data_IF_918066496006
#
_entry.id   IF_918066496006
#
_cell.length_a   1.000
_cell.length_b   1.000
_cell.length_c   1.000
_cell.angle_alpha   90.00
_cell.angle_beta   90.00
_cell.angle_gamma   90.00
#
_symmetry.space_group_name_H-M   'P 1'
#
loop_
_entity.id
_entity.type
_entity.pdbx_description
1 polymer ?
#
# COMPACT_ATOMS: atom_id res chain seq x y z
N UNK A 1 33.09 -43.34 -55.70
CA UNK A 1 32.89 -44.21 -54.13
C UNK A 1 33.47 -43.20 -52.99
N UNK A 2 32.76 -41.61 -52.91
CA UNK A 2 32.91 -41.18 -51.72
C UNK A 2 31.49 -40.53 -51.54
N UNK A 3 30.28 -40.58 -51.14
CA UNK A 3 29.28 -40.75 -50.29
C UNK A 3 28.82 -40.35 -48.64
N UNK A 4 29.45 -41.16 -48.13
CA UNK A 4 29.37 -41.54 -46.48
C UNK A 4 30.46 -41.04 -45.55
N UNK A 5 30.72 -40.13 -45.59
CA UNK A 5 32.24 -40.12 -44.50
C UNK A 5 32.21 -38.47 -44.09
N UNK A 6 30.76 -37.60 -44.18
CA UNK A 6 30.95 -36.56 -43.80
C UNK A 6 29.50 -36.13 -42.71
N UNK A 7 28.48 -37.59 -42.34
CA UNK A 7 27.64 -37.35 -41.28
C UNK A 7 27.90 -37.80 -40.18
N UNK A 8 28.46 -37.84 -39.56
CA UNK A 8 29.32 -38.14 -38.37
C UNK A 8 29.49 -37.44 -37.54
N UNK A 9 29.91 -35.99 -38.01
CA UNK A 9 31.30 -35.07 -37.48
C UNK A 9 30.73 -34.09 -36.64
N UNK A 10 29.03 -34.01 -37.29
CA UNK A 10 28.05 -32.45 -36.86
C UNK A 10 27.14 -33.08 -35.65
N UNK A 11 27.47 -34.53 -34.97
CA UNK A 11 26.48 -34.91 -33.86
C UNK A 11 27.21 -34.59 -32.55
N UNK A 12 28.51 -34.09 -32.76
CA UNK A 12 29.47 -34.63 -31.06
C UNK A 12 29.35 -33.01 -30.79
N UNK A 13 29.40 -31.73 -31.56
CA UNK A 13 29.10 -30.67 -30.72
C UNK A 13 28.37 -29.92 -30.59
N UNK A 14 27.09 -30.54 -30.47
CA UNK A 14 26.15 -30.22 -29.76
C UNK A 14 25.44 -30.83 -28.69
N UNK A 15 26.35 -31.30 -28.25
CA UNK A 15 25.87 -32.00 -26.75
C UNK A 15 26.59 -31.55 -25.69
N UNK A 16 27.67 -30.66 -25.91
CA UNK A 16 28.41 -29.89 -25.05
C UNK A 16 27.75 -28.53 -24.08
N UNK A 17 26.78 -28.14 -24.50
CA UNK A 17 25.76 -26.80 -24.15
C UNK A 17 24.89 -27.15 -22.85
N UNK A 18 25.15 -28.42 -22.26
CA UNK A 18 24.34 -28.85 -20.87
C UNK A 18 24.88 -29.27 -19.82
N UNK A 19 26.20 -28.61 -19.46
CA UNK A 19 26.84 -29.52 -18.39
C UNK A 19 26.93 -28.45 -17.15
N UNK A 20 26.02 -27.12 -17.10
CA UNK A 20 26.25 -26.40 -16.63
C UNK A 20 25.33 -25.63 -15.25
N UNK A 21 24.77 -26.54 -15.14
CA UNK A 21 23.07 -25.79 -14.31
C UNK A 21 22.54 -26.97 -12.93
N UNK A 22 23.60 -27.63 -12.36
CA UNK A 22 23.33 -28.62 -11.55
C UNK A 22 23.99 -28.83 -10.62
N UNK A 23 24.76 -27.63 -10.00
CA UNK A 23 25.54 -27.45 -8.61
C UNK A 23 25.56 -26.34 -8.31
N UNK A 24 24.28 -25.95 -7.61
CA UNK A 24 24.08 -25.31 -6.18
C UNK A 24 23.08 -25.73 -5.52
N UNK A 25 22.98 -26.71 -4.95
CA UNK A 25 21.84 -27.30 -4.20
C UNK A 25 22.12 -27.48 -2.89
N UNK A 26 23.64 -26.87 -2.03
CA UNK A 26 23.66 -26.82 -1.04
C UNK A 26 23.08 -25.11 -0.54
N UNK A 27 21.90 -24.27 -0.88
CA UNK A 27 21.10 -23.06 -0.44
C UNK A 27 20.38 -24.24 0.77
N UNK A 28 20.77 -24.60 2.13
CA UNK A 28 20.15 -24.34 2.98
C UNK A 28 18.66 -24.02 3.12
N UNK A 29 17.49 -24.87 3.46
CA UNK A 29 16.03 -24.20 3.38
C UNK A 29 16.23 -22.87 4.83
N UNK A 30 16.55 -21.77 4.65
CA UNK A 30 16.28 -20.84 5.14
C UNK A 30 15.24 -21.20 5.83
N UNK A 31 14.77 -21.16 7.42
CA UNK A 31 14.08 -21.75 8.31
C UNK A 31 13.11 -20.47 8.10
N UNK A 32 11.79 -20.26 8.24
CA UNK A 32 10.89 -19.23 8.47
C UNK A 32 11.39 -18.13 9.79
N UNK A 33 11.74 -18.51 10.38
CA UNK A 33 12.72 -18.30 11.91
C UNK A 33 13.66 -17.73 11.28
N UNK A 34 14.88 -17.70 9.83
CA UNK A 34 15.79 -16.80 9.79
C UNK A 34 15.52 -15.78 8.98
N UNK A 35 14.74 -16.07 8.15
CA UNK A 35 14.14 -15.17 7.11
C UNK A 35 13.16 -13.50 7.73
N UNK A 36 12.57 -14.47 8.72
CA UNK A 36 11.38 -13.29 9.92
C UNK A 36 12.72 -12.64 11.23
N UNK A 37 13.83 -12.51 11.17
CA UNK A 37 14.62 -12.54 11.91
C UNK A 37 15.93 -11.48 11.09
N UNK A 38 15.91 -11.98 10.01
CA UNK A 38 16.71 -10.85 8.78
C UNK A 38 16.11 -9.85 8.15
N UNK A 39 14.76 -10.24 7.74
CA UNK A 39 13.71 -9.27 7.77
C UNK A 39 13.66 -8.53 8.83
N UNK A 40 13.24 -8.51 9.96
CA UNK A 40 12.75 -7.95 11.01
C UNK A 40 14.36 -6.85 11.36
N UNK A 41 14.90 -7.09 11.08
CA UNK A 41 16.31 -5.78 11.52
C UNK A 41 16.08 -4.79 11.08
N UNK A 42 16.63 -5.00 9.73
CA UNK A 42 17.02 -3.94 8.32
C UNK A 42 15.85 -3.20 8.11
N UNK A 43 15.04 -3.90 8.01
CA UNK A 43 13.65 -3.54 7.11
C UNK A 43 12.75 -2.70 8.00
N UNK A 44 13.09 -3.46 9.32
CA UNK A 44 12.01 -2.39 10.30
C UNK A 44 12.62 -0.86 10.68
N UNK A 45 13.51 -1.06 11.14
CA UNK A 45 14.59 0.50 11.00
C UNK A 45 14.22 1.50 9.85
N UNK A 46 14.35 1.04 8.48
CA UNK A 46 13.94 1.44 7.29
C UNK A 46 12.85 1.88 6.98
N UNK A 47 11.58 1.52 7.39
CA UNK A 47 10.51 2.24 7.48
C UNK A 47 10.24 2.49 9.17
N UNK A 48 10.67 2.15 10.12
CA UNK A 48 10.15 3.63 10.92
C UNK A 48 10.83 4.75 10.83
N UNK A 49 11.78 4.75 9.66
CA UNK A 49 12.50 6.01 9.72
C UNK A 49 11.85 6.42 8.78
N UNK A 50 11.08 5.73 7.45
CA UNK A 50 10.53 6.13 6.17
C UNK A 50 9.16 6.85 6.81
N UNK A 51 8.54 6.06 7.59
CA UNK A 51 7.42 6.60 8.09
C UNK A 51 7.41 7.96 9.19
N UNK A 52 8.33 8.35 10.00
CA UNK A 52 8.94 9.43 10.81
C UNK A 52 9.39 10.52 9.84
N UNK A 53 9.89 9.71 9.07
CA UNK A 53 10.39 11.14 8.05
C UNK A 53 8.96 11.86 7.23
N UNK A 54 8.04 10.66 7.01
CA UNK A 54 6.67 11.38 6.07
C UNK A 54 5.94 11.84 7.00
N UNK A 55 6.13 11.57 8.58
CA UNK A 55 5.40 12.67 9.44
C UNK A 55 6.20 13.89 9.39
N UNK A 56 7.06 13.60 9.93
CA UNK A 56 8.25 15.34 9.57
C UNK A 56 8.05 15.70 8.25
N UNK A 57 7.76 15.25 7.26
CA UNK A 57 7.25 16.05 5.91
C UNK A 57 6.64 16.50 5.72
N UNK A 58 5.11 15.85 6.51
CA UNK A 58 3.38 16.14 6.08
C UNK A 58 3.72 17.79 6.00
N UNK A 59 4.18 18.52 7.01
CA UNK A 59 3.94 19.81 7.09
C UNK A 59 4.87 20.71 5.64
N UNK A 60 5.31 20.01 4.74
CA UNK A 60 5.75 20.17 3.45
C UNK A 60 4.76 20.16 2.45
N UNK A 61 4.00 20.83 1.57
CA UNK A 61 2.82 20.71 0.62
C UNK A 61 3.56 19.06 -0.28
N UNK A 62 2.79 17.96 0.05
CA UNK A 62 2.97 16.48 -0.52
C UNK A 62 2.79 16.91 -2.11
N UNK A 63 3.32 16.65 -3.33
CA UNK A 63 2.56 16.71 -4.66
C UNK A 63 1.67 16.53 -4.71
N UNK A 64 1.22 15.22 -4.14
CA UNK A 64 -0.45 14.61 -4.23
C UNK A 64 -1.30 15.43 -3.34
N UNK A 65 -1.17 16.61 -2.71
CA UNK A 65 -1.84 17.34 -1.83
C UNK A 65 -3.44 17.93 -2.56
N UNK A 66 -3.98 17.21 -3.31
CA UNK A 66 -4.90 18.33 -3.98
C UNK A 66 -6.03 18.40 -3.13
N UNK A 67 -6.87 19.42 -3.91
CA UNK A 67 -8.33 19.89 -3.38
C UNK A 67 -9.33 19.00 -3.79
N UNK A 68 -9.85 18.38 -3.07
CA UNK A 68 -10.88 17.32 -3.31
C UNK A 68 -12.26 17.92 -2.96
N UNK A 69 -13.41 17.90 -3.42
CA UNK A 69 -14.85 17.92 -2.58
C UNK A 69 -15.19 16.78 -1.41
N UNK A 70 -15.70 17.48 -0.53
CA UNK A 70 -15.72 16.33 0.63
C UNK A 70 -17.32 16.86 1.12
N UNK A 71 -18.07 15.65 1.33
CA UNK A 71 -19.57 15.87 2.06
C UNK A 71 -19.04 15.24 3.56
N UNK A 72 -19.26 16.01 4.69
CA UNK A 72 -18.59 15.40 5.99
C UNK A 72 -19.88 15.25 6.76
N UNK A 73 -20.49 14.32 7.53
CA UNK A 73 -21.06 14.12 8.31
C UNK A 73 -20.67 14.64 10.05
N UNK A 74 -21.09 15.41 10.54
CA UNK A 74 -20.68 15.51 11.81
C UNK A 74 -21.65 14.89 12.92
N UNK A 75 -20.63 14.83 14.56
CA UNK A 75 -21.43 14.16 15.45
C UNK A 75 -22.81 14.41 15.71
N UNK A 76 -23.26 15.65 15.24
CA UNK A 76 -24.52 16.10 15.42
C UNK A 76 -25.46 16.20 14.27
N UNK A 77 -24.95 15.12 13.60
CA UNK A 77 -25.69 14.59 12.18
C UNK A 77 -25.66 15.39 11.39
N UNK A 78 -24.93 17.11 11.97
CA UNK A 78 -24.98 18.20 10.46
C UNK A 78 -24.20 17.68 9.53
N UNK A 79 -24.88 18.13 8.07
CA UNK A 79 -24.24 17.91 6.83
C UNK A 79 -23.22 19.16 6.38
N UNK A 80 -22.35 18.87 5.91
CA UNK A 80 -21.13 20.27 5.45
C UNK A 80 -20.61 19.84 4.06
N UNK A 81 -20.82 20.54 2.81
CA UNK A 81 -19.76 19.97 2.11
C UNK A 81 -18.79 21.34 1.76
N UNK A 82 -17.87 20.74 1.51
CA UNK A 82 -16.98 22.29 1.08
C UNK A 82 -15.67 21.30 0.08
N UNK A 83 -15.03 22.13 -0.47
CA UNK A 83 -13.77 21.78 -1.04
C UNK A 83 -12.39 22.45 -0.54
N UNK A 84 -11.54 21.05 -0.10
CA UNK A 84 -10.47 21.22 0.55
C UNK A 84 -9.66 20.25 0.38
N UNK A 85 -7.98 20.67 1.05
CA UNK A 85 -7.15 19.69 0.85
C UNK A 85 -7.00 18.90 2.24
N UNK A 86 -6.49 17.91 2.42
CA UNK A 86 -6.19 17.02 3.87
C UNK A 86 -4.99 17.51 4.31
N UNK A 87 -5.12 18.17 5.66
CA UNK A 87 -4.00 18.74 6.06
C UNK A 87 -3.61 17.66 7.44
N UNK A 88 -2.20 18.17 7.97
CA UNK A 88 -1.86 17.50 9.39
C UNK A 88 -1.40 18.22 10.47
N UNK A 89 -1.57 18.47 11.43
CA UNK A 89 -1.16 18.91 12.95
C UNK A 89 -1.01 18.24 13.68
N UNK A 90 0.17 18.04 14.69
CA UNK A 90 0.05 17.24 15.79
C UNK A 90 0.00 15.71 15.45
N UNK A 91 0.09 15.02 14.33
CA UNK A 91 -0.55 13.36 14.03
C UNK A 91 -1.94 13.82 14.05
N UNK A 92 -3.02 15.07 13.76
CA UNK A 92 -4.41 14.96 13.71
C UNK A 92 -4.57 15.13 12.19
N UNK A 93 -5.74 14.69 11.40
CA UNK A 93 -5.90 15.28 10.13
C UNK A 93 -6.81 16.27 10.36
N UNK A 94 -6.95 17.15 9.35
CA UNK A 94 -7.94 17.70 9.14
C UNK A 94 -8.36 18.73 7.78
N UNK A 95 -9.92 18.97 7.85
CA UNK A 95 -9.74 19.68 6.60
C UNK A 95 -10.33 21.36 7.12
N UNK A 96 -9.95 22.28 5.92
CA UNK A 96 -10.40 23.81 6.35
C UNK A 96 -11.80 23.65 5.30
N UNK A 97 -13.01 24.14 6.65
CA UNK A 97 -14.28 24.84 5.45
C UNK A 97 -14.34 26.23 5.90
N UNK A 98 -14.36 26.75 4.91
CA UNK A 98 -15.04 28.26 5.05
C UNK A 98 -16.61 28.17 5.55
N UNK A 99 -16.88 29.18 6.35
CA UNK A 99 -18.00 29.12 6.93
C UNK A 99 -19.00 30.43 5.80
N UNK A 100 -20.09 29.52 5.41
CA UNK A 100 -21.16 30.73 4.16
C UNK A 100 -21.83 31.71 4.97
N UNK A 101 -21.78 31.60 6.24
CA UNK A 101 -22.82 32.45 7.71
C UNK A 101 -21.86 33.77 7.47
N UNK A 102 -20.48 33.57 7.62
CA UNK A 102 -19.26 34.24 8.45
C UNK A 102 -17.91 34.84 7.72
N UNK A 103 -18.05 33.67 6.63
CA UNK A 103 -16.68 34.23 5.63
C UNK A 103 -15.60 33.00 6.22
N UNK A 104 -15.15 32.99 7.47
CA UNK A 104 -14.31 32.10 8.08
C UNK A 104 -13.66 31.05 7.64
N UNK A 105 -12.89 30.61 7.76
CA UNK A 105 -11.76 29.53 7.76
C UNK A 105 -12.14 28.48 8.96
N UNK A 106 -13.13 27.25 9.25
CA UNK A 106 -13.02 26.64 10.67
C UNK A 106 -12.43 25.13 10.28
N UNK A 107 -11.50 24.78 11.05
CA UNK A 107 -10.63 23.54 11.19
C UNK A 107 -11.99 22.67 11.65
N UNK A 108 -11.84 21.70 10.30
CA UNK A 108 -12.63 19.99 11.31
C UNK A 108 -11.73 18.84 11.21
N UNK A 109 -12.09 18.47 12.32
CA UNK A 109 -11.05 16.93 12.37
C UNK A 109 -12.09 15.84 12.72
N UNK A 110 -11.36 14.84 12.63
CA UNK A 110 -12.14 13.85 12.44
C UNK A 110 -12.69 13.18 13.83
N UNK A 111 -12.40 13.78 15.14
CA UNK A 111 -12.72 13.60 16.32
C UNK A 111 -14.30 14.34 16.78
N UNK A 112 -14.90 14.89 15.71
CA UNK A 112 -15.81 15.76 15.37
C UNK A 112 -16.81 15.37 14.20
N UNK A 113 -16.27 14.38 13.57
CA UNK A 113 -16.82 14.07 12.32
C UNK A 113 -17.25 12.62 13.06
N UNK A 114 -18.38 12.30 12.47
CA UNK A 114 -19.20 10.85 11.96
C UNK A 114 -18.83 10.05 11.00
N UNK A 115 -18.65 11.04 9.56
CA UNK A 115 -18.35 10.20 8.50
C UNK A 115 -17.64 11.36 7.74
N UNK A 116 -16.47 11.10 6.58
CA UNK A 116 -16.56 12.01 5.64
C UNK A 116 -16.38 11.12 3.94
N UNK A 117 -17.08 11.63 2.98
CA UNK A 117 -16.99 11.19 1.87
C UNK A 117 -16.79 12.24 0.98
N UNK A 118 -15.26 11.74 0.14
CA UNK A 118 -15.04 12.35 -1.12
C UNK A 118 -15.52 12.30 -2.12
N UNK A 119 -16.16 13.32 -3.07
CA UNK A 119 -17.22 13.24 -4.36
C UNK A 119 -16.26 12.87 -5.47
N UNK A 120 -15.91 11.96 -6.12
CA UNK A 120 -15.11 11.62 -7.21
C UNK A 120 -15.93 12.03 -8.71
N UNK A 121 -15.90 13.33 -8.98
CA UNK A 121 -16.28 13.25 -10.29
C UNK A 121 -16.38 12.70 -11.16
N UNK A 122 -14.84 12.53 -11.61
CA UNK A 122 -14.79 11.20 -12.76
C UNK A 122 -15.34 10.09 -12.48
N UNK A 123 -15.57 9.16 -11.13
CA UNK A 123 -15.73 7.68 -11.42
C UNK A 123 -17.06 7.93 -10.71
N UNK A 124 -17.75 9.06 -10.65
CA UNK A 124 -19.38 9.29 -10.19
C UNK A 124 -19.72 8.13 -8.75
N UNK A 125 -18.25 7.96 -8.03
CA UNK A 125 -18.05 7.43 -6.38
C UNK A 125 -17.73 7.78 -5.76
N UNK A 126 -18.70 7.53 -4.47
CA UNK A 126 -18.29 8.42 -3.31
C UNK A 126 -17.11 7.79 -2.61
N UNK A 127 -16.07 8.25 -2.36
CA UNK A 127 -15.06 7.38 -1.25
C UNK A 127 -15.25 7.95 -0.03
N UNK A 128 -15.92 6.51 0.62
CA UNK A 128 -15.98 6.82 1.98
C UNK A 128 -14.67 6.26 2.83
N UNK A 129 -14.44 7.73 4.02
CA UNK A 129 -13.46 7.93 4.78
C UNK A 129 -14.12 7.25 6.18
N UNK A 130 -13.03 6.45 6.51
CA UNK A 130 -13.70 5.92 8.12
C UNK A 130 -12.87 6.96 9.04
N UNK A 131 -13.90 7.26 10.33
CA UNK A 131 -13.12 8.77 11.38
C UNK A 131 -12.69 7.89 12.48
N UNK A 132 -11.37 8.42 12.48
CA UNK A 132 -11.08 7.36 13.80
C UNK A 132 -10.69 8.46 14.45
N UNK A 133 -10.08 8.56 16.20
CA UNK A 133 -9.70 9.70 17.14
C UNK A 133 -8.82 10.87 16.33
N UNK A 134 -7.58 10.56 15.43
CA UNK A 134 -6.98 11.48 14.86
C UNK A 134 -6.95 11.51 13.34
N UNK A 135 -7.48 10.66 12.27
CA UNK A 135 -7.05 10.63 11.40
C UNK A 135 -8.51 9.87 10.76
N UNK A 136 -8.83 10.46 9.50
CA UNK A 136 -9.92 9.86 8.17
C UNK A 136 -9.03 8.80 7.41
N UNK A 137 -9.91 7.50 7.44
CA UNK A 137 -8.88 6.54 6.72
C UNK A 137 -10.60 6.10 5.43
N UNK A 138 -9.62 6.45 4.30
CA UNK A 138 -9.82 6.02 3.63
C UNK A 138 -9.59 4.89 2.54
N UNK A 139 -10.67 3.96 2.09
CA UNK A 139 -10.66 2.41 1.66
C UNK A 139 -9.82 2.58 0.10
N UNK A 140 -8.92 2.67 -0.18
CA UNK A 140 -8.29 3.24 -1.83
C UNK A 140 -7.95 1.70 -2.34
N UNK A 141 -7.61 0.40 -1.58
CA UNK A 141 -7.69 -1.15 -2.30
C UNK A 141 -8.95 -1.90 -1.33
N UNK A 142 -9.92 -2.58 -2.33
CA UNK A 142 -10.66 -3.05 -1.85
C UNK A 142 -10.42 -4.85 -2.56
N UNK A 143 -10.93 -6.01 -1.72
CA UNK A 143 -10.18 -7.08 -1.85
C UNK A 143 -10.21 -7.79 -0.57
N UNK A 144 -9.62 -8.65 -1.00
CA UNK A 144 -9.43 -10.05 -0.20
C UNK A 144 -8.47 -9.37 1.60
N UNK A 145 -7.71 -8.47 1.60
CA UNK A 145 -6.91 -7.72 1.94
C UNK A 145 -7.45 -6.16 1.57
N UNK A 146 -7.80 -5.25 2.54
CA UNK A 146 -8.46 -4.11 2.03
C UNK A 146 -6.96 -2.57 2.32
N UNK A 147 -7.15 -1.81 1.39
CA UNK A 147 -5.75 -1.18 2.01
C UNK A 147 -6.66 0.52 2.10
N UNK A 148 -5.86 1.17 3.10
CA UNK A 148 -6.55 2.25 3.64
C UNK A 148 -5.61 3.48 3.80
N UNK A 149 -5.97 4.44 3.36
CA UNK A 149 -4.91 5.60 3.23
C UNK A 149 -5.08 6.95 3.59
N UNK A 150 -5.07 7.69 4.34
CA UNK A 150 -5.16 9.36 4.74
C UNK A 150 -5.51 9.96 3.91
N UNK A 151 -5.17 9.63 2.54
CA UNK A 151 -5.57 10.50 1.10
C UNK A 151 -6.69 9.52 1.06
N UNK A 152 -7.43 10.49 -0.38
CA UNK A 152 -8.89 9.41 -0.80
C UNK A 152 -8.26 9.00 -1.90
N UNK A 153 -7.27 9.76 -3.02
CA UNK A 153 -6.56 9.15 -4.01
C UNK A 153 -5.40 8.87 -3.66
N UNK A 154 -4.57 7.33 -3.18
CA UNK A 154 -3.55 6.88 -3.46
C UNK A 154 -3.02 6.69 -4.80
N UNK A 155 -1.54 7.35 -4.97
CA UNK A 155 -0.99 7.31 -6.10
C UNK A 155 -1.09 5.86 -6.30
N UNK A 156 -1.03 5.26 -7.12
CA UNK A 156 -1.10 3.78 -8.29
C UNK A 156 0.45 3.49 -7.97
N UNK A 157 0.26 2.34 -7.23
CA UNK A 157 1.90 2.17 -7.19
C UNK A 157 2.57 2.30 -6.13
N UNK A 158 2.41 3.38 -5.65
CA UNK A 158 2.81 3.56 -4.28
C UNK A 158 2.64 2.88 -2.38
N UNK A 159 3.12 2.28 -1.98
CA UNK A 159 2.99 1.94 -0.70
C UNK A 159 3.21 3.07 0.31
N UNK A 160 3.99 4.27 0.18
CA UNK A 160 4.03 5.27 1.31
C UNK A 160 2.83 6.27 1.84
N UNK A 161 1.82 5.83 0.80
CA UNK A 161 0.58 6.37 1.09
C UNK A 161 -0.49 5.54 2.25
N UNK A 162 0.07 3.81 2.30
CA UNK A 162 -0.87 3.09 2.85
C UNK A 162 -0.51 3.31 4.35
N UNK A 163 -1.56 3.29 5.05
CA UNK A 163 -1.59 3.32 6.31
C UNK A 163 -1.61 2.56 7.47
N UNK A 164 -3.49 1.85 7.24
CA UNK A 164 -3.86 0.77 7.40
C UNK A 164 -4.15 -0.79 6.29
N UNK A 165 -4.07 -1.85 7.05
CA UNK A 165 -4.51 -3.39 6.20
C UNK A 165 -5.59 -3.37 6.75
N UNK A 166 -6.52 -4.15 6.15
CA UNK A 166 -8.02 -5.23 6.65
C UNK A 166 -8.00 -6.35 6.11
N UNK A 167 -7.99 -7.27 6.37
CA UNK A 167 -8.31 -8.98 6.07
C UNK A 167 -9.70 -9.34 6.32
N UNK A 168 -10.45 -9.14 4.96
CA UNK A 168 -11.52 -9.59 5.19
C UNK A 168 -12.45 -8.51 6.10
N UNK A 169 -13.48 -8.95 7.24
CA UNK A 169 -14.06 -7.97 7.79
C UNK A 169 -13.25 -8.17 9.03
N UNK A 170 -12.06 -8.68 9.17
CA UNK A 170 -11.31 -8.16 10.53
C UNK A 170 -11.07 -7.19 11.07
N UNK A 171 -9.51 -7.44 12.10
CA UNK A 171 -9.70 -5.59 12.62
C UNK A 171 -8.34 -4.76 11.60
N UNK A 172 -8.79 -3.68 11.51
CA UNK A 172 -7.57 -2.72 11.03
C UNK A 172 -6.60 -2.72 11.90
N UNK A 173 -4.94 -3.31 10.79
CA UNK A 173 -4.04 -3.13 11.71
C UNK A 173 -2.90 -2.41 11.27
N UNK A 174 -2.54 -1.10 11.69
CA UNK A 174 -1.57 -0.43 10.97
C UNK A 174 -0.54 -1.54 9.97
N UNK A 175 -0.15 -0.81 8.75
CA UNK A 175 0.25 -1.27 7.47
C UNK A 175 1.86 -1.48 7.74
N UNK A 176 2.62 -2.68 7.98
CA UNK A 176 3.36 -2.83 7.77
C UNK A 176 4.03 -4.04 7.33
N UNK A 177 4.99 -3.91 6.40
CA UNK A 177 5.46 -5.36 5.41
C UNK A 177 5.22 -7.03 6.44
N UNK A 178 5.56 -7.34 7.36
CA UNK A 178 5.50 -7.70 8.15
C UNK A 178 4.20 -8.45 8.46
N UNK A 179 3.03 -7.07 8.74
CA UNK A 179 1.86 -7.49 8.71
C UNK A 179 1.24 -7.84 7.09
N UNK A 180 1.66 -6.97 6.63
CA UNK A 180 0.95 -7.95 5.01
C UNK A 180 1.16 -8.83 4.78
N UNK A 181 2.52 -9.55 4.81
CA UNK A 181 3.21 -10.64 4.77
C UNK A 181 2.77 -12.08 5.32
N UNK A 182 2.19 -11.38 7.18
CA UNK A 182 1.15 -12.42 7.82
C UNK A 182 0.17 -12.34 7.30
N UNK A 183 -0.68 -11.57 6.37
CA UNK A 183 -1.81 -10.97 5.69
C UNK A 183 -1.79 -12.27 4.46
N UNK A 184 -0.71 -12.45 3.98
CA UNK A 184 -1.25 -13.55 2.47
C UNK A 184 -0.62 -14.70 2.98
N UNK A 185 -0.22 -14.85 4.23
CA UNK A 185 -0.05 -16.28 4.82
C UNK A 185 0.55 -17.43 3.45
N UNK A 186 0.67 -18.30 3.48
CA UNK A 186 0.70 -19.02 2.80
C UNK A 186 1.31 -18.78 0.43
N UNK A 187 0.45 -17.68 0.08
CA UNK A 187 0.22 -17.86 -0.98
C UNK A 187 1.76 -17.46 -1.29
N UNK A 188 1.65 -18.61 -2.17
CA UNK A 188 3.48 -18.28 -2.35
C UNK A 188 3.95 -17.63 -3.63
N UNK A 189 3.16 -16.96 -4.40
CA UNK A 189 3.42 -15.37 -5.31
C UNK A 189 3.16 -14.58 -5.10
N UNK A 190 2.36 -14.13 -3.59
CA UNK A 190 2.39 -13.23 -3.02
C UNK A 190 3.56 -12.78 -2.01
N UNK A 191 4.27 -14.02 -1.26
CA UNK A 191 5.13 -14.02 -0.36
C UNK A 191 6.24 -13.76 -1.34
N UNK A 192 6.55 -14.02 -2.17
CA UNK A 192 7.83 -13.76 -3.76
C UNK A 192 7.79 -12.70 -3.69
N UNK A 193 6.92 -11.90 -4.16
CA UNK A 193 6.45 -10.53 -4.17
C UNK A 193 6.97 -9.56 -3.16
N UNK A 194 6.29 -10.07 -1.67
CA UNK A 194 6.69 -9.33 -0.55
C UNK A 194 8.27 -9.42 0.09
N UNK A 195 8.91 -10.62 -0.19
CA UNK A 195 10.03 -10.85 0.17
C UNK A 195 11.35 -9.77 -0.93
N UNK A 196 10.96 -9.80 -2.11
CA UNK A 196 11.28 -8.87 -3.14
C UNK A 196 10.77 -7.01 -3.05
N UNK A 197 10.44 -6.87 -1.52
CA UNK A 197 9.61 -5.54 -1.31
C UNK A 197 8.73 -4.97 -2.06
N UNK A 198 8.15 -5.71 -3.36
CA UNK A 198 7.10 -5.24 -4.39
C UNK A 198 5.43 -5.81 -3.61
N UNK A 199 5.64 -4.86 -2.70
CA UNK A 199 4.04 -4.51 -1.79
C UNK A 199 2.77 -4.27 -2.73
N UNK A 200 3.15 -3.85 -3.24
CA UNK A 200 1.52 -3.14 -3.99
C UNK A 200 1.06 -4.88 -5.08
N UNK A 201 2.18 -4.91 -5.55
CA UNK A 201 2.12 -6.02 -6.56
C UNK A 201 1.72 -7.62 -5.73
N UNK A 202 2.36 -7.25 -4.68
CA UNK A 202 2.11 -8.63 -4.24
C UNK A 202 0.42 -8.54 -3.51
N UNK A 203 0.16 -7.33 -2.71
CA UNK A 203 -1.47 -7.11 -2.55
C UNK A 203 -2.27 -7.00 -3.82
N UNK A 204 -1.94 -6.87 -4.84
CA UNK A 204 -2.57 -6.51 -6.25
C UNK A 204 -2.53 -8.77 -6.59
N UNK A 205 -1.80 -9.12 -6.49
CA UNK A 205 -1.63 -10.53 -6.60
C UNK A 205 -2.20 -11.34 -5.77
N UNK A 206 -2.57 -11.04 -4.45
CA UNK A 206 -3.40 -11.49 -3.35
C UNK A 206 -4.55 -11.44 -3.64
N UNK A 207 -5.21 -10.11 -3.88
CA UNK A 207 -6.51 -10.02 -4.01
C UNK A 207 -7.21 -10.32 -5.26
N UNK A 208 -6.46 -10.64 -6.99
CA UNK A 208 -6.65 -11.41 -8.34
C UNK A 208 -6.76 -12.77 -8.19
N UNK A 209 -5.98 -13.34 -7.22
CA UNK A 209 -6.25 -14.65 -6.86
C UNK A 209 -7.37 -15.07 -5.97
#
# INVERSE_FOLDING_TARGET
MIKHLVLLSVFVVVFNFFADAQNNSNAMPVSQAELDELYNQQTSRQMRDNFNNFWKNRGKEHPDQKSYSFKVILKDSSELKCKSKIYFSDSVTYILYKSEKTGDSIKITPKETQNILMDDVFLSKNIEGISTDSCWLFKTIKGKINVYSFYPMAPKNSTETIAYLQKGDGPLVRYSPKQLLRMVGKNKRSVKLCVKQKYMDALTQYNGD
#
